data_IF_370233047158
#
_entry.id   IF_370233047158
#
_cell.length_a   1.000
_cell.length_b   1.000
_cell.length_c   1.000
_cell.angle_alpha   90.00
_cell.angle_beta   90.00
_cell.angle_gamma   90.00
#
_symmetry.space_group_name_H-M   'P 1'
#
loop_
_entity.id
_entity.type
_entity.pdbx_description
1 polymer ?
#
# COMPACT_ATOMS: atom_id res chain seq x y z
N UNK A 1 -22.57 -22.10 -41.22
CA UNK A 1 -22.98 -21.12 -40.06
C UNK A 1 -22.82 -21.41 -38.60
N UNK A 2 -22.23 -22.39 -37.97
CA UNK A 2 -21.82 -22.84 -36.76
C UNK A 2 -20.55 -22.17 -36.56
N UNK A 3 -19.34 -22.21 -37.70
CA UNK A 3 -18.21 -21.78 -36.92
C UNK A 3 -18.49 -19.69 -36.44
N UNK A 4 -19.16 -18.98 -37.45
CA UNK A 4 -19.48 -17.88 -37.26
C UNK A 4 -20.10 -17.38 -35.87
N UNK A 5 -20.98 -18.40 -35.41
CA UNK A 5 -21.26 -17.89 -33.63
C UNK A 5 -20.38 -18.17 -32.48
N UNK A 6 -19.33 -19.34 -32.92
CA UNK A 6 -18.68 -19.48 -31.80
C UNK A 6 -17.42 -18.56 -32.10
N UNK A 7 -16.92 -17.80 -33.02
CA UNK A 7 -16.28 -16.35 -33.13
C UNK A 7 -16.79 -15.42 -32.33
N UNK A 8 -18.08 -15.02 -32.76
CA UNK A 8 -18.65 -13.78 -32.17
C UNK A 8 -18.79 -13.91 -30.79
N UNK A 9 -18.83 -15.44 -29.85
CA UNK A 9 -18.98 -15.26 -28.36
C UNK A 9 -17.80 -15.16 -27.95
N UNK A 10 -17.08 -16.07 -28.89
CA UNK A 10 -15.44 -15.37 -27.94
C UNK A 10 -14.83 -14.27 -28.13
N UNK A 11 -15.25 -13.36 -28.88
CA UNK A 11 -15.11 -12.03 -29.09
C UNK A 11 -15.20 -10.93 -28.01
N UNK A 12 -16.89 -11.80 -27.84
CA UNK A 12 -17.86 -11.13 -27.06
C UNK A 12 -17.09 -10.79 -25.88
N UNK A 13 -16.66 -12.16 -25.12
CA UNK A 13 -16.43 -12.43 -23.64
C UNK A 13 -15.07 -11.69 -23.95
N UNK A 14 -14.02 -11.37 -24.36
CA UNK A 14 -12.90 -11.17 -24.45
C UNK A 14 -13.46 -9.09 -24.47
N UNK A 15 -14.47 -9.07 -24.77
CA UNK A 15 -14.95 -7.77 -25.25
C UNK A 15 -15.40 -7.20 -23.59
N UNK A 16 -16.34 -8.43 -23.03
CA UNK A 16 -16.38 -8.01 -21.31
C UNK A 16 -15.55 -7.97 -20.44
N UNK A 17 -14.55 -8.67 -21.02
CA UNK A 17 -13.33 -9.01 -19.40
C UNK A 17 -12.74 -7.88 -19.29
N UNK A 18 -12.51 -7.09 -20.88
CA UNK A 18 -11.67 -5.87 -20.53
C UNK A 18 -12.26 -4.93 -19.75
N UNK A 19 -13.93 -4.56 -19.79
CA UNK A 19 -14.57 -3.28 -19.94
C UNK A 19 -14.96 -3.40 -17.87
N UNK A 20 -14.76 -4.32 -17.43
CA UNK A 20 -15.28 -4.89 -15.75
C UNK A 20 -13.19 -4.01 -14.89
N UNK A 21 -12.64 -4.40 -15.70
CA UNK A 21 -10.55 -4.18 -14.91
C UNK A 21 -10.76 -2.81 -15.14
N UNK A 22 -11.11 -2.16 -16.59
CA UNK A 22 -10.58 -0.52 -16.43
C UNK A 22 -11.84 0.51 -15.04
N UNK A 23 -13.04 -0.36 -15.01
CA UNK A 23 -13.55 -0.38 -13.82
C UNK A 23 -13.38 -0.49 -12.53
N UNK A 24 -13.00 -1.41 -12.41
CA UNK A 24 -12.42 -1.86 -10.62
C UNK A 24 -11.98 -0.53 -10.31
N UNK A 25 -12.43 -0.26 -8.67
CA UNK A 25 -12.06 0.92 -8.28
C UNK A 25 -10.68 0.02 -7.48
N UNK A 26 -10.30 1.11 -6.92
CA UNK A 26 -8.71 1.11 -6.51
C UNK A 26 -8.79 1.37 -5.01
N UNK A 27 -7.67 0.60 -3.97
CA UNK A 27 -7.57 1.04 -2.61
C UNK A 27 -6.35 0.89 -2.52
N UNK A 28 -5.25 2.37 -2.91
CA UNK A 28 -4.29 2.46 -2.55
C UNK A 28 -3.85 2.52 -1.54
N UNK A 29 -2.36 1.59 -1.08
CA UNK A 29 -1.66 1.38 0.47
C UNK A 29 -0.98 2.25 0.65
N UNK A 30 -0.40 3.16 -0.36
CA UNK A 30 1.35 3.75 -0.36
C UNK A 30 1.30 4.80 -1.25
N UNK A 31 0.80 5.65 -0.32
CA UNK A 31 0.67 7.11 -0.92
C UNK A 31 1.65 7.98 -0.25
N UNK A 32 2.49 9.27 -0.83
CA UNK A 32 3.42 9.74 -0.10
C UNK A 32 3.12 11.33 -0.79
N UNK A 33 2.72 12.53 0.28
CA UNK A 33 2.61 13.43 0.20
C UNK A 33 3.60 14.74 0.82
N UNK A 34 4.20 14.52 -0.08
CA UNK A 34 5.78 15.47 0.83
C UNK A 34 5.68 17.09 0.08
N UNK A 35 6.24 18.12 0.92
CA UNK A 35 6.45 19.37 0.88
C UNK A 35 7.36 19.55 -0.84
N UNK A 36 8.49 18.84 -0.77
CA UNK A 36 8.80 18.56 -2.11
C UNK A 36 7.86 18.29 -3.31
N UNK A 37 6.80 17.52 -3.22
CA UNK A 37 6.34 17.78 -4.48
C UNK A 37 4.77 18.57 -4.35
N UNK A 38 4.85 19.32 -3.79
CA UNK A 38 4.19 20.53 -3.33
C UNK A 38 3.53 21.73 -4.68
N UNK A 39 4.90 21.85 -5.46
CA UNK A 39 5.09 23.09 -6.26
C UNK A 39 4.31 22.33 -7.84
N UNK A 40 4.61 21.12 -7.72
CA UNK A 40 4.01 20.41 -9.34
C UNK A 40 2.81 20.00 -8.68
N UNK A 41 2.47 19.14 -7.60
CA UNK A 41 1.14 17.87 -7.13
C UNK A 41 0.74 18.98 -6.08
N UNK A 42 0.38 19.85 -6.35
CA UNK A 42 -0.74 20.65 -4.47
C UNK A 42 -1.83 19.77 -4.45
N UNK A 43 -2.27 20.06 -3.28
CA UNK A 43 -3.00 19.11 -2.21
C UNK A 43 -4.40 18.96 -3.64
N UNK A 44 -5.07 20.01 -4.09
CA UNK A 44 -6.10 19.75 -5.09
C UNK A 44 -5.49 19.03 -6.06
N UNK A 45 -4.16 18.90 -7.00
CA UNK A 45 -4.46 18.43 -8.09
C UNK A 45 -4.16 17.26 -7.53
N UNK A 46 -3.53 16.07 -6.31
CA UNK A 46 -3.43 14.90 -5.99
C UNK A 46 -4.95 14.45 -5.84
N UNK A 47 -5.95 15.42 -5.18
CA UNK A 47 -7.11 15.05 -5.14
C UNK A 47 -7.92 14.51 -6.37
N UNK A 48 -7.87 15.73 -7.11
CA UNK A 48 -7.69 15.59 -8.75
C UNK A 48 -7.81 13.89 -9.32
N UNK A 49 -5.80 13.74 -8.89
CA UNK A 49 -5.66 12.73 -9.72
C UNK A 49 -6.56 11.59 -8.91
N UNK A 50 -6.43 11.27 -7.72
CA UNK A 50 -6.83 10.07 -6.90
C UNK A 50 -8.36 10.01 -7.98
N UNK A 51 -9.01 10.90 -7.69
CA UNK A 51 -10.59 10.96 -8.39
C UNK A 51 -10.97 11.00 -9.85
N UNK A 52 -9.61 11.26 -10.48
CA UNK A 52 -9.97 10.88 -12.39
C UNK A 52 -9.63 9.23 -12.17
N UNK A 53 -8.66 8.66 -11.19
CA UNK A 53 -8.45 7.19 -11.64
C UNK A 53 -8.80 6.17 -11.04
N UNK A 54 -10.02 6.84 -10.44
CA UNK A 54 -11.22 6.01 -9.39
C UNK A 54 -10.72 5.29 -8.39
N UNK A 55 -9.41 6.40 -7.29
CA UNK A 55 -8.75 5.77 -6.15
C UNK A 55 -10.40 5.89 -5.17
N UNK A 56 -10.43 5.02 -5.01
CA UNK A 56 -11.88 4.97 -3.63
C UNK A 56 -11.01 5.32 -2.44
N UNK A 57 -10.08 4.84 -2.16
CA UNK A 57 -9.30 4.95 -1.01
C UNK A 57 -8.18 5.25 -1.15
N UNK A 58 -7.31 5.68 -0.07
CA UNK A 58 -5.68 5.77 0.03
C UNK A 58 -5.15 6.03 1.13
N UNK A 59 -4.30 5.19 1.44
CA UNK A 59 -3.30 5.46 2.62
C UNK A 59 -2.16 6.21 2.27
N UNK A 60 -2.51 7.40 3.13
CA UNK A 60 -1.39 8.41 2.78
C UNK A 60 -0.58 8.93 4.23
N UNK A 61 0.53 8.88 3.92
CA UNK A 61 1.67 9.51 4.66
C UNK A 61 2.75 10.44 3.96
N UNK A 62 2.95 11.55 4.94
CA UNK A 62 3.93 12.54 4.53
C UNK A 62 5.48 12.32 5.79
N UNK A 63 6.21 13.39 4.97
CA UNK A 63 7.24 13.70 5.81
C UNK A 63 6.79 14.84 6.61
N UNK A 64 6.58 14.70 8.26
CA UNK A 64 5.73 16.09 8.68
C UNK A 64 4.51 16.10 8.46
N UNK A 65 3.69 15.46 9.29
CA UNK A 65 2.11 15.40 9.25
C UNK A 65 1.23 16.17 8.50
N UNK A 66 1.52 17.57 8.42
CA UNK A 66 0.66 18.44 7.95
C UNK A 66 0.26 18.29 6.57
N UNK A 67 1.21 17.74 5.66
CA UNK A 67 0.43 17.45 4.56
C UNK A 67 -0.80 16.27 4.15
N UNK A 68 -0.36 15.35 4.97
CA UNK A 68 -1.69 14.17 5.13
C UNK A 68 -3.01 15.09 5.48
N UNK A 69 -2.85 15.74 6.79
CA UNK A 69 -3.74 16.28 7.48
C UNK A 69 -4.44 17.24 6.42
N UNK A 70 -3.83 17.56 5.35
CA UNK A 70 -4.47 19.03 4.76
C UNK A 70 -5.05 17.98 3.60
N UNK A 71 -4.83 16.84 3.18
CA UNK A 71 -5.43 16.17 2.31
C UNK A 71 -6.55 15.39 2.57
N UNK A 72 -6.41 14.91 3.73
CA UNK A 72 -7.18 14.38 4.82
C UNK A 72 -8.37 15.26 4.78
N UNK A 73 -8.37 17.01 4.91
CA UNK A 73 -9.23 17.84 5.51
C UNK A 73 -9.55 18.28 3.85
N UNK A 74 -9.35 17.90 2.66
CA UNK A 74 -10.39 18.07 1.44
C UNK A 74 -10.50 16.73 1.03
N UNK A 75 -10.30 15.95 0.84
CA UNK A 75 -10.68 14.75 0.68
C UNK A 75 -10.88 13.22 2.05
N UNK A 76 -11.40 13.58 2.80
CA UNK A 76 -11.90 12.79 3.73
C UNK A 76 -12.46 11.30 3.59
N UNK A 77 -13.29 11.25 2.29
CA UNK A 77 -14.08 10.44 2.05
C UNK A 77 -12.73 9.32 0.87
N UNK A 78 -11.73 9.71 1.20
CA UNK A 78 -10.58 8.79 0.02
C UNK A 78 -9.18 8.15 0.89
N UNK A 79 -9.00 9.97 1.68
CA UNK A 79 -8.00 9.95 2.60
C UNK A 79 -7.88 9.36 3.85
N UNK A 80 -7.11 8.19 4.25
CA UNK A 80 -6.99 7.40 5.62
C UNK A 80 -5.20 8.01 5.67
N UNK A 81 -5.33 8.33 6.66
CA UNK A 81 -3.49 9.32 7.52
C UNK A 81 -2.99 7.76 7.84
N UNK A 82 -1.78 8.07 7.92
CA UNK A 82 -1.02 6.84 8.49
C UNK A 82 0.07 7.82 8.77
N UNK A 83 0.60 8.11 10.29
CA UNK A 83 1.38 8.45 10.37
C UNK A 83 2.86 8.21 10.54
N UNK A 84 3.74 9.14 9.89
CA UNK A 84 5.30 8.64 9.96
C UNK A 84 6.19 8.82 11.33
N UNK A 85 6.94 8.49 11.46
CA UNK A 85 8.24 8.65 12.96
C UNK A 85 9.18 9.81 12.22
N UNK A 86 8.82 10.00 10.62
CA UNK A 86 9.40 11.69 9.99
C UNK A 86 8.73 12.62 10.09
N UNK A 87 9.67 13.48 11.05
CA UNK A 87 9.23 14.98 11.20
C UNK A 87 9.39 16.11 9.93
N UNK A 88 10.42 15.97 9.34
CA UNK A 88 10.82 16.33 8.06
C UNK A 88 11.69 15.46 7.41
N UNK A 89 11.91 15.78 5.89
CA UNK A 89 13.05 15.17 4.95
C UNK A 89 14.57 14.84 5.62
N UNK A 90 14.48 14.01 5.14
CA UNK A 90 16.18 13.66 6.00
C UNK A 90 16.16 12.79 7.02
N UNK A 91 15.17 12.52 7.73
CA UNK A 91 14.77 11.13 9.19
C UNK A 91 14.89 9.93 8.36
N UNK A 92 14.68 9.59 7.56
CA UNK A 92 14.69 8.38 6.87
C UNK A 92 15.43 7.09 7.50
N UNK A 93 16.55 7.26 7.92
CA UNK A 93 18.10 6.79 8.36
C UNK A 93 18.34 7.03 10.07
N UNK A 94 17.83 7.96 10.67
CA UNK A 94 18.28 8.38 11.68
C UNK A 94 16.78 8.57 12.55
N UNK A 95 15.81 8.33 12.44
CA UNK A 95 14.04 8.43 13.26
C UNK A 95 14.58 7.06 14.46
N UNK A 96 14.71 6.11 14.21
CA UNK A 96 15.37 5.10 15.62
C UNK A 96 16.02 5.33 16.09
N UNK A 97 17.02 6.56 16.06
CA UNK A 97 18.23 7.08 17.52
C UNK A 97 17.63 8.45 17.31
N UNK A 98 16.74 9.00 17.90
CA UNK A 98 16.09 10.06 18.03
C UNK A 98 14.79 9.47 18.59
N UNK A 99 15.07 10.20 20.13
CA UNK A 99 14.07 9.90 21.38
C UNK A 99 13.18 10.99 21.22
N UNK A 100 13.46 12.19 20.58
CA UNK A 100 12.17 13.03 20.71
C UNK A 100 11.29 12.78 19.49
N UNK A 101 11.60 11.58 18.57
CA UNK A 101 10.43 10.87 18.03
C UNK A 101 9.03 10.62 18.84
N UNK A 102 9.70 9.69 19.68
CA UNK A 102 8.18 9.15 20.97
C UNK A 102 7.58 10.41 21.10
N UNK A 103 7.81 11.52 21.59
CA UNK A 103 7.20 12.49 21.89
C UNK A 103 6.59 13.22 20.50
N UNK A 104 6.84 13.43 19.06
CA UNK A 104 6.17 13.55 18.28
C UNK A 104 5.12 12.34 17.51
N UNK A 105 5.15 10.94 18.23
CA UNK A 105 4.39 10.03 17.85
C UNK A 105 3.18 10.26 18.74
N UNK A 106 3.52 10.13 19.69
CA UNK A 106 2.74 10.35 21.20
C UNK A 106 1.97 11.58 20.65
N UNK A 107 2.28 12.73 20.90
CA UNK A 107 1.59 14.44 20.39
C UNK A 107 0.45 13.73 19.56
N UNK A 108 0.97 12.94 18.44
CA UNK A 108 0.29 13.60 17.06
C UNK A 108 -1.28 12.06 17.52
N UNK A 109 -0.94 10.79 18.00
CA UNK A 109 -1.51 9.99 18.15
C UNK A 109 -2.57 10.22 18.99
N UNK A 110 -2.03 11.28 20.38
CA UNK A 110 -3.15 11.59 20.96
C UNK A 110 -4.35 12.61 21.04
N UNK A 111 -3.75 13.26 19.65
CA UNK A 111 -4.78 14.37 19.15
C UNK A 111 -5.56 14.14 17.68
N UNK A 112 -5.20 12.78 16.96
CA UNK A 112 -6.06 12.83 16.25
C UNK A 112 -5.92 11.21 15.74
N UNK A 113 -6.69 10.66 14.66
CA UNK A 113 -7.04 9.73 14.53
C UNK A 113 -6.09 9.00 12.70
N UNK A 114 -5.48 7.87 13.34
CA UNK A 114 -5.06 7.32 11.97
C UNK A 114 -5.42 5.97 11.72
N UNK A 115 -4.66 5.12 10.48
CA UNK A 115 -4.82 3.79 10.39
C UNK A 115 -3.64 2.84 10.55
N UNK A 116 -2.51 3.68 10.27
CA UNK A 116 -1.15 3.00 10.65
C UNK A 116 -0.05 4.01 10.77
N UNK A 117 0.67 3.45 10.96
CA UNK A 117 2.65 3.95 11.42
C UNK A 117 3.31 3.32 10.53
N UNK A 118 3.27 4.69 9.88
CA UNK A 118 4.33 4.04 8.07
C UNK A 118 3.99 5.35 7.47
N UNK A 119 4.68 4.77 6.44
CA UNK A 119 5.33 4.29 5.77
C UNK A 119 6.89 4.46 6.91
N UNK A 120 7.95 3.43 7.19
CA UNK A 120 8.82 3.76 8.17
C UNK A 120 10.25 2.67 7.64
N UNK A 121 10.91 3.04 7.31
CA UNK A 121 12.22 2.37 7.30
C UNK A 121 13.13 1.72 8.43
N UNK A 122 13.14 0.45 8.10
CA UNK A 122 14.14 -0.36 9.25
C UNK A 122 14.77 -1.56 8.95
N UNK A 123 16.19 -2.09 9.21
CA UNK A 123 16.52 -3.00 8.44
C UNK A 123 17.42 -3.96 9.73
N UNK A 124 17.58 -4.81 9.39
CA UNK A 124 18.31 -5.77 10.88
C UNK A 124 17.69 -5.42 11.97
N UNK A 125 18.35 -5.36 12.70
CA UNK A 125 18.40 -5.10 13.92
C UNK A 125 17.61 -3.26 15.11
N UNK A 126 17.64 -2.84 13.65
CA UNK A 126 16.50 -1.31 13.98
C UNK A 126 15.75 -1.34 14.82
N UNK A 127 15.07 -2.32 14.48
CA UNK A 127 13.78 -2.19 15.38
C UNK A 127 13.86 -2.89 16.62
N UNK A 128 14.77 -2.99 17.05
CA UNK A 128 15.41 -2.99 18.55
C UNK A 128 15.77 -1.95 19.34
N UNK A 129 16.05 -0.93 18.77
CA UNK A 129 16.07 0.52 19.42
C UNK A 129 14.79 0.94 20.53
N UNK A 130 15.02 1.81 21.69
CA UNK A 130 13.86 2.26 22.20
C UNK A 130 13.08 2.86 21.49
N UNK A 131 13.37 3.33 20.63
CA UNK A 131 12.48 4.37 19.87
C UNK A 131 11.57 3.13 19.06
N UNK A 132 11.81 2.53 18.36
CA UNK A 132 11.65 1.53 17.48
C UNK A 132 10.33 0.55 18.72
N UNK A 133 11.10 0.53 19.53
CA UNK A 133 10.02 -0.40 20.64
C UNK A 133 8.98 0.31 20.78
N UNK A 134 9.17 1.33 21.01
CA UNK A 134 7.72 2.40 21.65
C UNK A 134 6.86 2.24 21.06
N UNK A 135 7.33 2.95 19.18
CA UNK A 135 6.51 2.83 18.27
C UNK A 135 5.70 1.62 17.87
N UNK A 136 6.11 0.28 17.85
CA UNK A 136 5.63 -0.70 18.02
C UNK A 136 4.53 -0.64 19.20
N UNK A 137 4.83 -0.26 20.65
CA UNK A 137 3.82 -0.03 21.55
C UNK A 137 2.97 0.42 21.38
N UNK A 138 3.22 1.99 20.60
CA UNK A 138 1.81 2.73 20.23
C UNK A 138 1.06 2.29 19.04
N UNK A 139 1.22 1.13 18.59
CA UNK A 139 0.98 1.04 17.36
C UNK A 139 0.05 -0.20 17.75
N UNK A 140 0.11 -0.75 19.01
CA UNK A 140 -0.44 -1.89 19.70
C UNK A 140 -1.55 -1.23 20.51
N UNK A 141 -0.89 0.00 20.98
CA UNK A 141 -1.78 0.58 22.21
C UNK A 141 -3.52 1.10 21.35
N UNK A 142 -3.21 1.80 19.77
CA UNK A 142 -4.11 2.30 19.23
C UNK A 142 -4.46 1.49 18.61
N UNK A 143 -4.34 0.56 18.33
CA UNK A 143 -4.54 -1.07 17.54
C UNK A 143 -3.65 -0.61 15.84
N UNK A 144 -3.04 0.03 15.50
CA UNK A 144 -2.66 0.61 14.30
C UNK A 144 -2.11 -0.45 13.43
N UNK A 145 -2.14 -0.28 12.13
CA UNK A 145 -1.31 -1.30 11.11
C UNK A 145 -0.02 -0.52 11.30
N UNK A 146 1.29 -1.73 11.14
CA UNK A 146 2.64 -0.99 11.23
C UNK A 146 2.93 -1.06 9.13
N UNK A 147 3.00 -0.06 8.64
CA UNK A 147 3.85 -0.15 7.34
C UNK A 147 4.78 0.18 7.38
N UNK A 148 5.36 -1.06 6.83
CA UNK A 148 6.65 -1.04 7.09
C UNK A 148 7.76 -1.63 5.78
N UNK A 149 8.68 -0.37 5.79
CA UNK A 149 10.08 -0.75 4.65
C UNK A 149 11.11 -1.26 4.90
N UNK A 150 11.28 -2.29 5.31
CA UNK A 150 12.71 -3.15 5.92
C UNK A 150 12.62 -4.38 5.11
N UNK A 151 13.68 -5.03 5.98
CA UNK A 151 14.18 -6.03 5.65
C UNK A 151 13.24 -7.49 6.47
N UNK A 152 13.40 -9.10 5.92
CA UNK A 152 12.71 -10.39 7.03
C UNK A 152 13.51 -9.74 8.28
N UNK A 153 14.59 -9.52 8.39
CA UNK A 153 14.88 -9.33 9.94
C UNK A 153 14.23 -8.13 11.20
N UNK A 154 14.10 -7.06 9.99
CA UNK A 154 13.14 -5.80 10.54
C UNK A 154 11.99 -6.22 11.34
N UNK A 155 11.00 -7.40 10.24
CA UNK A 155 9.81 -7.97 10.04
C UNK A 155 10.05 -8.83 11.28
N UNK A 156 10.69 -9.95 11.67
CA UNK A 156 11.02 -10.75 12.63
C UNK A 156 11.09 -10.05 13.85
N UNK A 157 11.91 -8.98 14.08
CA UNK A 157 11.67 -7.85 14.87
C UNK A 157 10.15 -7.71 16.09
N UNK A 158 9.37 -7.12 14.73
CA UNK A 158 8.11 -6.91 15.36
C UNK A 158 7.39 -7.80 15.64
N UNK A 159 7.41 -8.72 14.99
CA UNK A 159 6.45 -10.31 15.66
C UNK A 159 6.76 -10.79 16.68
N UNK A 160 8.34 -10.42 17.35
CA UNK A 160 8.67 -10.84 18.29
C UNK A 160 8.25 -9.91 19.44
N UNK A 161 8.03 -8.56 19.44
CA UNK A 161 7.47 -7.48 20.33
C UNK A 161 6.10 -7.91 20.51
N UNK A 162 5.46 -7.80 18.79
CA UNK A 162 4.21 -8.15 19.23
C UNK A 162 3.45 -9.09 18.22
N UNK A 163 3.35 -10.01 18.53
CA UNK A 163 2.78 -11.81 17.73
C UNK A 163 1.68 -11.32 16.94
N UNK A 164 0.66 -10.44 17.19
CA UNK A 164 -0.42 -10.41 16.61
C UNK A 164 -0.42 -8.83 15.51
N UNK A 165 0.75 -8.46 15.83
CA UNK A 165 0.98 -7.36 14.60
C UNK A 165 0.32 -7.02 13.16
N UNK A 166 -0.43 -6.00 12.78
CA UNK A 166 -1.01 -6.03 11.87
C UNK A 166 0.08 -5.22 11.19
N UNK A 167 1.09 -6.72 10.28
CA UNK A 167 2.03 -5.67 9.32
C UNK A 167 1.85 -5.01 7.86
N UNK A 168 1.70 -4.16 6.96
CA UNK A 168 1.62 -4.04 6.09
C UNK A 168 3.43 -3.89 5.05
N UNK A 169 3.81 -5.06 4.49
CA UNK A 169 5.25 -4.82 3.98
C UNK A 169 5.14 -4.25 3.17
N UNK A 170 5.64 -2.97 2.53
CA UNK A 170 6.38 -2.45 1.75
C UNK A 170 6.94 -3.06 0.29
N UNK A 171 6.55 -2.62 -0.65
CA UNK A 171 7.23 -3.41 -1.83
C UNK A 171 7.03 -5.23 -2.02
N UNK A 172 6.56 -5.59 -1.01
CA UNK A 172 6.31 -7.33 -0.57
C UNK A 172 7.49 -7.65 -0.15
N UNK A 173 8.44 -6.52 0.51
CA UNK A 173 9.83 -6.70 1.28
C UNK A 173 10.68 -6.80 0.11
N UNK A 174 10.67 -6.46 -1.29
CA UNK A 174 11.55 -6.96 -2.33
C UNK A 174 11.69 -8.68 -2.48
N UNK A 175 10.93 -9.40 -1.82
CA UNK A 175 11.24 -10.98 -1.49
C UNK A 175 10.65 -11.37 -2.98
N UNK A 176 11.56 -12.86 -3.54
CA UNK A 176 10.95 -13.07 -4.98
C UNK A 176 9.84 -14.41 -4.18
N UNK A 177 8.82 -14.07 -5.59
CA UNK A 177 7.25 -14.08 -5.16
C UNK A 177 6.96 -15.45 -4.46
N UNK A 178 8.37 -16.52 -4.86
CA UNK A 178 7.91 -18.13 -4.12
C UNK A 178 8.15 -17.70 -2.54
N UNK A 179 9.08 -16.84 -2.57
CA UNK A 179 9.56 -16.90 -0.68
C UNK A 179 8.40 -16.13 0.00
N UNK A 180 7.35 -15.65 -0.57
CA UNK A 180 6.32 -15.02 -0.03
C UNK A 180 5.18 -15.86 0.78
N UNK A 181 4.65 -17.24 0.44
CA UNK A 181 3.82 -18.11 1.18
C UNK A 181 4.26 -18.25 2.57
N UNK A 182 5.42 -19.21 2.38
CA UNK A 182 6.31 -19.26 3.62
C UNK A 182 5.92 -18.27 4.64
N UNK A 183 5.81 -16.99 4.31
CA UNK A 183 6.51 -15.78 5.48
C UNK A 183 4.75 -15.90 5.62
N UNK A 184 3.68 -15.82 4.69
CA UNK A 184 2.21 -15.56 4.98
C UNK A 184 1.60 -16.50 5.84
N UNK A 185 1.86 -18.22 5.76
CA UNK A 185 1.93 -19.01 6.81
C UNK A 185 2.27 -18.85 8.09
N UNK A 186 3.56 -18.48 8.32
CA UNK A 186 4.60 -17.83 9.79
C UNK A 186 3.63 -16.98 10.14
N UNK A 187 3.30 -15.69 9.64
CA UNK A 187 2.57 -14.48 9.95
C UNK A 187 1.16 -14.30 9.05
N UNK A 188 0.39 -14.97 10.22
CA UNK A 188 -1.31 -14.87 9.73
C UNK A 188 -1.67 -13.32 9.26
N UNK A 189 -1.26 -11.98 10.13
CA UNK A 189 -1.65 -10.97 10.14
C UNK A 189 -0.41 -10.27 9.37
N UNK A 190 0.38 -10.63 8.50
CA UNK A 190 1.22 -10.16 7.36
C UNK A 190 0.70 -9.68 5.79
N UNK A 191 0.37 -8.62 5.76
CA UNK A 191 0.32 -8.47 4.44
C UNK A 191 1.43 -7.65 3.77
N UNK A 192 1.31 -7.78 2.39
CA UNK A 192 2.25 -6.86 1.57
C UNK A 192 1.51 -6.56 0.17
N UNK A 193 2.17 -5.11 -0.06
CA UNK A 193 1.82 -3.82 -0.95
C UNK A 193 2.88 -4.28 -2.12
N UNK A 194 1.98 -4.03 -3.42
CA UNK A 194 2.93 -4.36 -4.65
C UNK A 194 2.98 -2.94 -5.50
N UNK A 195 3.41 -2.11 -4.57
CA UNK A 195 4.37 -0.88 -4.86
C UNK A 195 5.61 -1.60 -5.08
N UNK A 196 5.89 -0.65 -6.51
CA UNK A 196 7.40 -0.95 -7.02
C UNK A 196 7.92 -2.48 -7.26
N UNK A 197 6.48 -3.32 -7.78
CA UNK A 197 6.70 -4.52 -8.54
C UNK A 197 6.75 -4.65 -10.07
N UNK A 198 7.52 -3.89 -10.78
CA UNK A 198 6.97 -3.80 -12.67
C UNK A 198 7.62 -5.11 -12.75
N UNK A 199 8.47 -6.08 -11.91
CA UNK A 199 8.68 -7.37 -12.57
C UNK A 199 7.02 -8.30 -12.66
N UNK A 200 6.15 -7.89 -12.13
CA UNK A 200 4.93 -8.79 -11.66
C UNK A 200 4.09 -8.63 -13.53
N UNK A 201 4.30 -8.02 -14.58
CA UNK A 201 4.35 -8.07 -15.77
C UNK A 201 5.67 -7.83 -16.65
N UNK A 202 5.81 -8.62 -17.74
CA UNK A 202 7.48 -8.26 -18.18
C UNK A 202 7.20 -8.46 -19.99
N UNK A 203 8.24 -8.57 -20.27
CA UNK A 203 7.68 -8.53 -21.99
C UNK A 203 7.15 -9.59 -22.75
N UNK A 204 6.74 -10.74 -21.86
CA UNK A 204 6.03 -11.52 -22.05
C UNK A 204 4.18 -11.49 -21.82
N UNK A 205 4.13 -10.46 -20.61
CA UNK A 205 2.75 -10.61 -20.14
C UNK A 205 3.16 -11.11 -18.83
N UNK A 206 1.93 -11.41 -18.11
CA UNK A 206 2.04 -12.11 -16.90
C UNK A 206 3.10 -12.54 -16.66
N UNK A 207 4.25 -11.93 -14.95
CA UNK A 207 5.03 -13.50 -14.78
C UNK A 207 4.83 -14.56 -13.99
N UNK A 208 4.71 -15.48 -14.45
CA UNK A 208 3.64 -17.08 -14.20
C UNK A 208 4.03 -17.12 -12.56
N UNK A 209 5.37 -16.64 -11.86
CA UNK A 209 5.67 -16.90 -10.41
C UNK A 209 5.15 -15.54 -9.77
N UNK A 210 4.28 -14.53 -10.38
CA UNK A 210 3.96 -13.46 -9.40
C UNK A 210 2.56 -14.17 -9.81
N UNK A 211 2.14 -14.57 -11.03
CA UNK A 211 0.32 -15.34 -11.21
C UNK A 211 0.80 -16.12 -10.03
N UNK A 212 1.37 -17.02 -10.13
CA UNK A 212 1.30 -18.08 -8.66
C UNK A 212 1.15 -18.34 -7.27
N UNK A 213 2.15 -16.76 -7.10
CA UNK A 213 1.85 -16.43 -5.79
C UNK A 213 0.66 -14.99 -5.66
N UNK A 214 0.22 -14.59 -5.89
CA UNK A 214 -1.04 -13.64 -6.01
C UNK A 214 -2.31 -14.85 -6.16
N UNK A 215 -2.47 -16.21 -6.98
CA UNK A 215 -3.20 -17.10 -6.38
C UNK A 215 -3.48 -18.03 -5.46
N UNK A 216 -2.19 -18.17 -5.00
CA UNK A 216 -2.02 -18.93 -4.15
C UNK A 216 -2.12 -18.55 -3.10
N UNK A 217 -2.02 -16.97 -2.49
CA UNK A 217 -2.38 -16.11 -1.65
C UNK A 217 -2.92 -14.76 -1.68
N UNK A 218 -4.19 -14.89 -2.22
CA UNK A 218 -5.22 -13.82 -2.45
C UNK A 218 -5.55 -12.93 -1.64
N UNK A 219 -5.40 -13.45 -0.41
CA UNK A 219 -5.64 -12.09 0.77
C UNK A 219 -5.03 -11.48 1.26
N UNK A 220 -3.16 -11.69 0.53
CA UNK A 220 -2.60 -11.07 1.59
C UNK A 220 -1.52 -9.67 0.50
N UNK A 221 -2.14 -9.50 -0.52
CA UNK A 221 -1.46 -8.28 -1.50
C UNK A 221 -2.51 -7.06 -1.22
N UNK A 222 -1.90 -6.06 -1.34
CA UNK A 222 -2.50 -4.88 -1.49
C UNK A 222 -1.79 -4.00 -2.81
N UNK A 223 -2.67 -3.00 -3.41
CA UNK A 223 -1.37 -2.34 -3.82
C UNK A 223 -1.24 -0.76 -3.76
N UNK A 224 -0.12 -0.10 -4.37
CA UNK A 224 0.32 1.03 -3.89
C UNK A 224 1.36 1.60 -4.91
N UNK A 225 1.02 3.30 -4.60
CA UNK A 225 1.48 3.65 -5.99
C UNK A 225 3.07 4.24 -5.31
N UNK A 226 3.29 4.53 -4.44
CA UNK A 226 4.61 4.75 -3.81
C UNK A 226 4.47 6.25 -4.33
N UNK A 227 4.25 7.12 -4.11
CA UNK A 227 4.15 8.66 -4.77
C UNK A 227 5.08 9.40 -4.07
N UNK A 228 6.25 8.99 -3.66
CA UNK A 228 7.34 9.94 -2.68
C UNK A 228 8.15 10.85 -3.30
N UNK A 229 7.70 11.34 -4.70
CA UNK A 229 8.51 12.60 -5.13
C UNK A 229 7.83 12.49 -7.07
N UNK A 230 8.30 14.18 -7.35
CA UNK A 230 7.40 14.63 -8.43
C UNK A 230 7.02 13.52 -9.86
N UNK A 231 8.56 12.42 -9.97
CA UNK A 231 8.62 11.82 -10.87
C UNK A 231 7.13 10.29 -10.67
N UNK A 232 7.71 9.77 -9.39
CA UNK A 232 6.21 9.15 -8.88
C UNK A 232 4.79 9.34 -9.41
N UNK A 233 4.63 10.86 -8.85
CA UNK A 233 3.34 11.29 -9.22
C UNK A 233 3.40 11.77 -10.26
N UNK A 234 4.26 11.58 -11.30
CA UNK A 234 3.50 11.69 -12.82
C UNK A 234 3.63 10.63 -13.57
N UNK A 235 3.73 9.55 -13.08
CA UNK A 235 3.65 8.26 -13.52
C UNK A 235 2.68 7.85 -12.81
N UNK A 236 2.21 8.07 -11.48
CA UNK A 236 0.83 7.30 -11.11
C UNK A 236 -0.21 7.16 -12.27
N UNK A 237 -0.62 8.26 -13.00
CA UNK A 237 -1.39 7.70 -13.82
C UNK A 237 -1.05 6.13 -14.65
N UNK A 238 -0.16 6.07 -15.12
CA UNK A 238 0.46 4.95 -15.51
C UNK A 238 0.26 3.68 -15.13
N UNK A 239 1.12 3.73 -14.12
CA UNK A 239 0.76 2.69 -12.62
C UNK A 239 -0.47 2.27 -12.51
N UNK A 240 -1.38 3.24 -12.63
CA UNK A 240 -2.97 2.55 -11.77
C UNK A 240 -3.01 1.91 -12.99
N UNK A 241 -3.16 2.49 -14.72
CA UNK A 241 -3.44 1.38 -15.86
C UNK A 241 -2.93 0.55 -16.05
N UNK A 242 -1.54 0.21 -15.86
CA UNK A 242 -0.87 -1.03 -16.06
C UNK A 242 -1.45 -1.97 -14.80
N UNK A 243 -2.00 -1.48 -13.71
CA UNK A 243 -2.32 -2.11 -12.75
C UNK A 243 -3.57 -2.76 -12.99
N UNK A 244 -4.21 -2.02 -13.51
CA UNK A 244 -5.70 -2.59 -14.21
C UNK A 244 -5.67 -3.27 -15.07
N UNK A 245 -4.54 -3.32 -16.04
CA UNK A 245 -4.65 -4.21 -17.14
C UNK A 245 -4.38 -5.48 -16.87
N UNK A 246 -2.91 -5.74 -16.01
CA UNK A 246 -2.65 -7.02 -15.20
C UNK A 246 -3.48 -7.95 -14.33
N UNK A 247 -4.20 -6.70 -13.32
CA UNK A 247 -5.31 -7.09 -12.87
C UNK A 247 -6.56 -7.91 -13.59
N UNK A 248 -6.89 -7.63 -14.57
CA UNK A 248 -7.46 -8.06 -15.81
C UNK A 248 -7.68 -9.23 -16.34
N UNK A 249 -6.12 -10.06 -16.51
CA UNK A 249 -5.73 -11.26 -16.49
C UNK A 249 -6.02 -12.11 -15.26
N UNK A 250 -6.46 -11.95 -14.07
CA UNK A 250 -6.75 -12.62 -13.11
C UNK A 250 -8.23 -12.63 -12.66
N UNK A 251 -8.29 -14.25 -12.06
CA UNK A 251 -10.04 -14.48 -11.90
C UNK A 251 -10.41 -13.37 -10.83
N UNK A 252 -11.81 -12.62 -11.47
CA UNK A 252 -12.43 -11.48 -10.75
C UNK A 252 -12.46 -11.09 -9.06
N UNK A 253 -12.58 -12.61 -8.72
CA UNK A 253 -12.38 -12.47 -7.49
C UNK A 253 -11.24 -12.30 -6.46
N UNK A 254 -10.34 -12.52 -7.44
CA UNK A 254 -8.93 -12.66 -6.57
C UNK A 254 -8.73 -10.72 -7.13
N UNK A 255 -8.94 -10.55 -8.33
CA UNK A 255 -8.53 -9.15 -8.71
C UNK A 255 -9.14 -8.22 -7.93
N UNK A 256 -10.40 -8.36 -7.59
CA UNK A 256 -10.90 -7.45 -6.58
C UNK A 256 -10.18 -7.96 -4.93
N UNK A 257 -9.95 -9.07 -4.51
CA UNK A 257 -9.33 -8.97 -3.26
C UNK A 257 -8.20 -7.84 -3.12
N UNK A 258 -6.99 -8.13 -4.31
CA UNK A 258 -5.81 -7.45 -4.19
C UNK A 258 -6.12 -5.55 -4.79
N UNK A 259 -6.76 -5.80 -5.34
CA UNK A 259 -7.72 -3.56 -5.70
C UNK A 259 -8.17 -3.40 -4.78
N UNK A 260 -9.14 -3.71 -3.46
CA UNK A 260 -9.59 -3.32 -2.78
C UNK A 260 -9.69 -4.02 -1.24
N UNK A 261 -10.56 -5.52 -1.31
CA UNK A 261 -11.57 -5.72 -0.51
C UNK A 261 -9.90 -6.32 0.62
N UNK A 262 -8.74 -6.51 -0.03
CA UNK A 262 -7.47 -6.94 1.62
C UNK A 262 -7.58 -5.89 2.35
N UNK A 263 -7.40 -4.47 1.52
CA UNK A 263 -7.11 -3.08 2.30
C UNK A 263 -8.52 -2.70 2.87
N UNK A 264 -9.90 -3.02 2.18
CA UNK A 264 -10.86 -2.95 3.47
C UNK A 264 -10.82 -3.51 4.64
N UNK A 265 -10.08 -4.76 5.00
CA UNK A 265 -10.11 -5.61 5.88
C UNK A 265 -9.00 -5.24 6.61
N UNK A 266 -7.90 -5.19 6.25
CA UNK A 266 -6.79 -4.72 6.71
C UNK A 266 -7.10 -3.14 7.82
N UNK A 267 -7.77 -2.19 7.08
CA UNK A 267 -8.11 -1.34 7.53
C UNK A 267 -9.38 -1.33 8.60
N UNK A 268 -10.07 -2.03 8.38
CA UNK A 268 -11.74 -1.90 8.61
C UNK A 268 -12.51 -0.72 8.35
N UNK A 269 -12.26 -0.56 6.94
CA UNK A 269 -12.93 0.52 6.31
C UNK A 269 -13.62 0.09 4.32
N UNK A 270 -14.48 0.23 4.41
CA UNK A 270 -14.88 0.30 2.63
C UNK A 270 -14.74 1.55 1.84
N UNK A 271 -14.62 1.15 1.08
CA UNK A 271 -14.56 2.03 -0.18
C UNK A 271 -15.52 2.76 -0.79
N UNK A 272 -17.23 2.21 0.03
CA UNK A 272 -18.21 3.31 -0.12
C UNK A 272 -18.71 3.60 1.18
N UNK A 273 -17.80 4.22 1.99
CA UNK A 273 -18.09 4.27 2.94
C UNK A 273 -17.51 6.20 2.92
#
# INVERSE_FOLDING_TARGET
>A
MTHMKTVLTTLLLILSSQSWASSIPIFDTHIHHNDKTQGEFNDKKVVSLLRQYDIKKALVSSSGDDNTQRLKGLASDIVLPALRPYRKSGELRTWMHDESVIEHLETHLSTRRYHAIGEFHAFGDEMNTPVSIRLVELAKEYNLVLHLHGDRQAMRQIYKQWPDAKVLWAHAGFEEPSELAPLFEQYPNLWADLSFRPEIVTWGGFNPEWEKALLKNPDRFTLGADTFNVDQWQKMPLYTLDTRDWLSELPETVAKRIAYRNAERLFGVSIHD
#
